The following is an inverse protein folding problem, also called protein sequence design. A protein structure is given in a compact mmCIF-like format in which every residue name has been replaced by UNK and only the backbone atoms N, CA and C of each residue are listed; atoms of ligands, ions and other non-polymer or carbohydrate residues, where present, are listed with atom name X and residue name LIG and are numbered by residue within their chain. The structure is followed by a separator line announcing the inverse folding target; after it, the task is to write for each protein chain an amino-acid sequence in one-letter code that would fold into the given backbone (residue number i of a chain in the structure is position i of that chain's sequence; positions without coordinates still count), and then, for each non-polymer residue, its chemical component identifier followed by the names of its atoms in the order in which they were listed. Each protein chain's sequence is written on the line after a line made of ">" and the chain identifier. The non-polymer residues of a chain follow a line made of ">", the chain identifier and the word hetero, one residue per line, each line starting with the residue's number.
data_IF_847660221184
#
_entry.id   IF_847660221184
#
_cell.length_a   1.000
_cell.length_b   1.000
_cell.length_c   1.000
_cell.angle_alpha   90.00
_cell.angle_beta   90.00
_cell.angle_gamma   90.00
#
_symmetry.space_group_name_H-M   'P 1'
#
loop_
_entity.id
_entity.type
_entity.pdbx_description
1 polymer ?
#
# COMPACT_ATOMS: atom_id res chain seq x y z
N UNK A 1 -5.80 12.86 -5.85
CA UNK A 1 -4.98 12.99 -6.83
C UNK A 1 -3.57 14.34 -6.89
N UNK A 2 -3.18 14.42 -5.80
CA UNK A 2 -1.93 15.76 -5.73
C UNK A 2 -1.03 14.92 -4.94
N UNK A 3 -1.26 13.75 -4.17
CA UNK A 3 -0.39 13.45 -3.28
C UNK A 3 0.21 12.74 -3.57
N UNK A 4 0.20 11.46 -4.42
CA UNK A 4 1.25 11.11 -5.22
C UNK A 4 2.70 11.61 -5.69
N UNK A 5 2.45 12.94 -6.30
CA UNK A 5 3.14 13.92 -6.33
C UNK A 5 4.00 14.48 -5.18
N UNK A 6 3.42 14.64 -4.26
CA UNK A 6 4.35 15.16 -3.11
C UNK A 6 5.31 13.92 -2.74
N UNK A 7 4.82 12.76 -2.78
CA UNK A 7 6.00 11.96 -2.71
C UNK A 7 7.35 11.39 -3.76
N UNK A 8 6.61 12.18 -4.33
CA UNK A 8 7.91 11.97 -5.46
C UNK A 8 8.41 13.31 -5.80
N UNK A 9 8.09 14.60 -5.08
CA UNK A 9 8.89 15.85 -5.44
C UNK A 9 9.66 15.99 -3.64
N UNK A 10 9.56 15.34 -3.05
CA UNK A 10 10.07 15.08 -2.12
C UNK A 10 11.66 14.26 -2.45
N UNK A 11 11.62 13.75 -4.00
CA UNK A 11 13.19 13.12 -4.22
C UNK A 11 13.71 14.10 -4.51
N UNK A 12 13.83 15.40 -5.02
CA UNK A 12 14.83 16.19 -5.21
C UNK A 12 15.88 16.98 -4.56
N UNK A 13 16.67 16.59 -4.53
CA UNK A 13 17.92 16.25 -3.40
C UNK A 13 18.17 18.00 -3.20
N UNK A 14 17.88 18.76 -3.33
CA UNK A 14 18.40 20.10 -2.66
C UNK A 14 16.95 20.89 -1.55
N UNK A 15 15.77 20.46 -1.58
CA UNK A 15 14.74 20.55 -0.74
C UNK A 15 13.95 19.31 -0.34
N UNK A 16 14.57 17.99 -0.66
CA UNK A 16 14.00 16.86 0.39
C UNK A 16 14.82 17.03 1.12
N UNK A 17 15.94 17.08 1.54
CA UNK A 17 16.88 17.32 2.81
C UNK A 17 16.48 17.93 3.58
N UNK A 18 15.80 19.46 3.70
CA UNK A 18 15.49 20.10 4.75
C UNK A 18 14.48 20.31 5.13
N UNK A 19 13.19 19.51 3.85
CA UNK A 19 11.86 19.40 4.51
C UNK A 19 11.68 17.67 5.28
N UNK A 20 12.77 16.86 4.84
CA UNK A 20 12.56 15.74 5.58
C UNK A 20 13.12 15.53 6.79
N UNK A 21 14.36 16.51 6.93
CA UNK A 21 15.11 16.83 8.35
C UNK A 21 13.95 17.33 9.06
N UNK A 22 12.97 18.28 8.93
CA UNK A 22 12.10 19.03 9.30
C UNK A 22 10.88 18.08 9.98
N UNK A 23 10.59 17.26 8.70
CA UNK A 23 9.82 16.01 9.35
C UNK A 23 10.10 15.32 10.27
N UNK A 24 11.85 14.97 10.30
CA UNK A 24 12.48 14.31 11.44
C UNK A 24 12.24 14.64 12.66
N UNK A 25 12.80 16.11 13.02
CA UNK A 25 12.67 16.71 13.59
C UNK A 25 10.87 17.01 14.51
N UNK A 26 10.30 17.05 13.62
CA UNK A 26 8.83 17.11 13.92
C UNK A 26 8.08 15.87 14.81
N UNK A 27 8.77 14.71 14.06
CA UNK A 27 8.63 13.02 14.71
C UNK A 27 9.13 12.99 15.67
N UNK A 28 10.69 13.03 16.13
CA UNK A 28 11.21 13.66 16.91
C UNK A 28 10.60 14.18 18.49
N UNK A 29 10.11 15.02 17.84
CA UNK A 29 9.32 16.24 19.13
C UNK A 29 8.17 15.56 19.63
N UNK A 30 6.98 14.57 18.45
CA UNK A 30 6.09 14.33 19.23
C UNK A 30 5.91 12.93 19.66
N UNK A 31 7.36 11.87 19.17
CA UNK A 31 7.40 10.62 20.13
C UNK A 31 7.91 10.83 21.27
N UNK A 32 9.03 12.15 21.52
CA UNK A 32 9.29 12.77 23.25
C UNK A 32 8.36 13.07 24.24
N UNK A 33 7.54 13.99 23.48
CA UNK A 33 5.74 14.53 23.85
C UNK A 33 4.80 13.47 24.25
N UNK A 34 4.76 12.31 23.51
CA UNK A 34 3.96 11.27 23.98
C UNK A 34 4.83 10.57 25.08
N UNK A 35 5.99 9.87 25.03
CA UNK A 35 7.14 9.70 26.06
C UNK A 35 6.48 10.41 27.41
N UNK A 36 6.92 11.38 27.65
CA UNK A 36 7.13 12.16 29.12
C UNK A 36 5.17 12.01 29.03
N UNK A 37 4.26 11.45 28.55
CA UNK A 37 3.10 11.63 29.03
C UNK A 37 3.37 10.04 30.18
N UNK A 38 2.39 10.75 31.50
CA UNK A 38 1.89 9.35 31.94
C UNK A 38 1.76 8.07 31.62
N UNK A 39 1.90 6.71 31.94
CA UNK A 39 1.29 5.34 31.30
C UNK A 39 -0.26 5.17 31.24
N UNK A 40 -0.98 5.78 32.27
CA UNK A 40 -2.28 6.30 32.22
C UNK A 40 -2.94 6.73 31.03
N UNK A 41 -2.08 7.95 30.76
CA UNK A 41 -2.40 8.98 29.83
C UNK A 41 -2.20 8.08 28.49
N UNK A 42 -1.00 7.47 27.91
CA UNK A 42 -0.50 7.36 26.53
C UNK A 42 -1.65 6.25 26.53
N UNK A 43 -1.56 4.92 27.51
CA UNK A 43 -3.18 4.07 27.41
C UNK A 43 -4.02 4.85 26.65
N UNK A 44 -4.73 5.92 27.56
CA UNK A 44 -5.58 6.66 27.46
C UNK A 44 -6.16 7.33 25.75
N UNK A 45 -4.74 7.82 25.36
CA UNK A 45 -4.56 7.83 23.94
C UNK A 45 -4.42 7.28 22.86
N UNK A 46 -3.55 5.70 23.44
CA UNK A 46 -3.93 4.56 22.74
C UNK A 46 -5.27 4.05 22.17
N UNK A 47 -6.09 3.92 23.46
CA UNK A 47 -7.32 3.58 23.43
C UNK A 47 -8.36 4.66 22.38
N UNK A 48 -8.17 5.81 22.50
CA UNK A 48 -8.78 7.12 21.60
C UNK A 48 -8.29 6.70 20.11
N UNK A 49 -7.06 6.38 20.09
CA UNK A 49 -6.77 6.27 18.77
C UNK A 49 -6.62 4.76 17.84
N UNK A 50 -6.86 3.69 18.48
CA UNK A 50 -8.13 2.53 18.48
C UNK A 50 -9.42 2.72 17.76
N UNK A 51 -9.83 3.37 18.61
CA UNK A 51 -11.40 4.01 18.11
C UNK A 51 -11.52 4.32 16.81
N UNK A 52 -10.22 5.72 16.75
CA UNK A 52 -10.52 6.15 15.28
C UNK A 52 -9.85 5.44 14.06
N UNK A 53 -8.56 4.74 14.71
CA UNK A 53 -8.33 4.11 13.57
C UNK A 53 -9.16 2.90 13.12
N UNK A 54 -10.05 2.19 13.93
CA UNK A 54 -10.93 1.01 13.95
C UNK A 54 -12.60 1.82 12.65
N UNK A 55 -12.64 3.07 13.09
CA UNK A 55 -13.53 3.73 12.15
C UNK A 55 -13.59 4.00 10.82
N UNK A 56 -11.84 4.27 10.64
CA UNK A 56 -11.60 4.69 9.55
C UNK A 56 -11.31 3.36 8.80
N UNK A 57 -10.84 2.23 9.25
CA UNK A 57 -10.57 1.21 8.46
C UNK A 57 -11.80 0.45 7.98
N UNK A 58 -13.30 0.61 9.04
CA UNK A 58 -14.45 0.03 8.67
C UNK A 58 -15.31 0.91 7.75
N UNK A 59 -15.14 2.07 7.37
CA UNK A 59 -15.67 2.75 6.57
C UNK A 59 -16.75 3.41 7.12
N UNK A 60 -16.40 3.52 8.32
CA UNK A 60 -17.66 4.62 9.70
C UNK A 60 -17.95 5.83 8.88
N UNK A 61 -19.36 6.57 8.44
CA UNK A 61 -19.78 7.68 8.56
C UNK A 61 -19.28 8.65 9.74
N UNK A 62 -18.82 8.26 11.12
CA UNK A 62 -18.75 9.30 12.38
C UNK A 62 -18.19 8.35 13.20
N UNK A 63 -16.96 9.44 13.56
CA UNK A 63 -16.22 8.66 14.80
C UNK A 63 -16.80 9.93 16.38
N UNK A 64 -16.64 9.46 17.40
CA UNK A 64 -16.36 10.45 18.51
C UNK A 64 -15.17 9.51 18.78
N UNK A 65 -14.17 10.99 19.59
CA UNK A 65 -12.89 10.69 20.26
C UNK A 65 -12.58 11.90 21.29
N UNK A 66 -12.00 11.68 22.82
CA UNK A 66 -11.69 12.46 23.75
C UNK A 66 -10.62 12.73 23.56
N UNK A 67 -10.14 14.38 24.13
CA UNK A 67 -8.73 14.53 24.68
C UNK A 67 -8.56 14.22 25.91
N UNK A 68 -7.43 14.01 26.57
CA UNK A 68 -7.35 13.82 27.56
C UNK A 68 -7.69 14.61 28.62
N UNK A 69 -7.41 14.68 30.17
CA UNK A 69 -7.78 15.94 31.05
C UNK A 69 -6.93 16.89 31.42
N UNK A 70 -5.36 16.88 31.17
CA UNK A 70 -4.50 16.97 31.15
C UNK A 70 -3.49 16.92 30.23
N UNK A 71 -2.57 17.15 29.96
CA UNK A 71 -1.71 17.23 29.49
C UNK A 71 0.45 17.39 29.80
N UNK A 72 1.07 16.55 29.55
CA UNK A 72 2.47 17.13 30.28
C UNK A 72 3.12 17.76 29.44
N UNK A 73 4.05 19.11 29.42
CA UNK A 73 5.10 19.21 28.38
C UNK A 73 5.94 19.72 28.57
N UNK A 74 7.43 19.49 28.30
CA UNK A 74 8.51 20.42 28.26
C UNK A 74 8.61 21.49 27.25
N UNK A 75 8.23 22.78 27.59
CA UNK A 75 8.69 24.03 26.62
C UNK A 75 10.30 23.93 26.20
N UNK A 76 10.73 23.08 26.85
CA UNK A 76 12.58 23.43 26.55
C UNK A 76 13.37 22.31 27.64
N UNK A 77 14.34 21.27 26.96
CA UNK A 77 15.18 20.54 27.55
C UNK A 77 15.52 20.26 28.96
N UNK A 78 15.52 21.50 29.56
CA UNK A 78 16.07 22.45 30.53
C UNK A 78 15.21 22.32 31.91
N UNK A 79 13.61 22.47 31.51
CA UNK A 79 12.33 22.92 31.99
C UNK A 79 11.77 21.82 32.94
N UNK A 80 11.77 22.06 33.98
CA UNK A 80 10.35 20.84 34.46
C UNK A 80 9.22 20.68 33.87
N UNK A 81 8.69 20.04 34.14
CA UNK A 81 7.30 19.25 33.48
C UNK A 81 6.30 20.06 33.86
N UNK A 82 5.59 21.07 32.61
CA UNK A 82 4.35 21.58 32.86
C UNK A 82 3.31 21.03 32.74
N UNK A 83 1.71 20.55 33.52
CA UNK A 83 0.96 19.96 33.57
C UNK A 83 -0.24 21.32 32.79
N UNK A 84 -0.75 21.47 31.93
CA UNK A 84 -1.52 21.81 31.13
C UNK A 84 -3.23 21.39 31.52
N UNK A 85 -4.26 22.41 32.14
CA UNK A 85 -5.70 21.13 32.00
C UNK A 85 -6.48 21.33 30.83
N UNK A 86 -6.75 20.64 30.18
CA UNK A 86 -7.77 20.74 29.25
C UNK A 86 -9.21 20.95 29.18
N UNK A 87 -9.85 22.67 29.46
CA UNK A 87 -11.07 22.97 29.17
C UNK A 87 -12.17 21.62 28.88
N UNK A 88 -13.35 21.04 29.98
CA UNK A 88 -14.59 20.17 29.49
C UNK A 88 -15.01 20.14 28.34
N UNK A 89 -15.12 21.58 27.63
CA UNK A 89 -15.92 21.53 26.79
C UNK A 89 -15.30 21.59 25.23
N UNK A 90 -14.29 21.24 25.40
CA UNK A 90 -13.30 20.58 24.40
C UNK A 90 -12.24 19.37 24.10
N UNK A 91 -13.09 18.73 25.96
CA UNK A 91 -12.80 17.17 25.62
C UNK A 91 -13.27 16.69 24.61
N UNK A 92 -14.72 16.15 24.71
CA UNK A 92 -15.24 15.41 23.43
C UNK A 92 -15.49 16.06 22.09
N UNK A 93 -15.33 14.91 21.24
CA UNK A 93 -15.09 15.34 19.67
C UNK A 93 -15.81 14.32 18.98
N UNK A 94 -16.20 15.21 18.24
CA UNK A 94 -17.06 13.81 17.29
C UNK A 94 -17.15 14.22 15.59
N UNK A 95 -16.75 13.72 14.59
CA UNK A 95 -16.63 13.86 13.14
C UNK A 95 -17.67 13.22 12.44
N UNK A 96 -17.93 13.47 11.59
CA UNK A 96 -19.16 12.94 10.57
C UNK A 96 -20.56 12.98 11.53
N UNK A 97 -21.70 13.11 10.88
CA UNK A 97 -22.94 13.45 10.90
C UNK A 97 -23.90 13.58 10.09
N UNK A 98 -25.32 13.67 10.34
CA UNK A 98 -26.58 13.30 9.30
C UNK A 98 -26.76 14.19 7.82
N UNK A 99 -25.74 14.51 7.11
CA UNK A 99 -26.01 14.70 6.05
C UNK A 99 -24.79 14.33 4.85
N UNK A 100 -25.12 13.15 4.31
CA UNK A 100 -24.51 13.12 3.09
C UNK A 100 -23.94 11.64 3.08
N UNK A 101 -25.02 10.62 2.73
CA UNK A 101 -25.15 9.37 2.10
C UNK A 101 -24.51 9.21 0.51
N UNK A 102 -24.58 10.45 0.04
CA UNK A 102 -24.80 10.59 -1.29
C UNK A 102 -23.82 11.37 -2.06
N UNK A 103 -22.71 11.44 -0.97
CA UNK A 103 -21.25 12.13 -1.78
C UNK A 103 -20.18 11.15 -1.30
N UNK A 104 -19.21 11.03 -1.46
CA UNK A 104 -18.14 10.13 -1.23
C UNK A 104 -17.58 11.07 0.32
N UNK A 105 -18.37 10.91 1.70
CA UNK A 105 -17.73 11.80 2.44
C UNK A 105 -16.26 10.83 2.89
N UNK A 106 -15.06 11.06 2.96
CA UNK A 106 -14.10 10.77 3.56
C UNK A 106 -13.89 11.20 4.88
N UNK A 107 -14.15 9.72 5.88
CA UNK A 107 -13.88 9.79 7.26
C UNK A 107 -12.56 10.90 7.99
N UNK A 108 -11.50 10.06 6.99
CA UNK A 108 -10.24 10.37 7.02
C UNK A 108 -10.05 11.62 6.60
N UNK A 109 -10.22 12.48 5.79
CA UNK A 109 -10.04 13.88 5.92
C UNK A 109 -10.73 14.67 6.56
N UNK A 110 -11.76 14.20 7.20
CA UNK A 110 -13.10 14.94 8.19
C UNK A 110 -12.23 14.84 9.02
N UNK A 111 -11.63 14.00 9.56
CA UNK A 111 -10.18 13.65 10.88
C UNK A 111 -9.56 14.39 10.98
N UNK A 112 -8.73 14.76 9.67
CA UNK A 112 -7.45 15.26 9.82
C UNK A 112 -7.47 16.98 9.88
N UNK A 113 -8.85 17.49 8.97
CA UNK A 113 -9.23 18.39 9.21
C UNK A 113 -9.69 18.85 10.57
N UNK A 114 -10.63 18.37 11.78
CA UNK A 114 -10.87 18.12 12.69
C UNK A 114 -9.41 18.18 13.46
N UNK A 115 -8.36 17.55 13.37
CA UNK A 115 -7.28 17.54 14.40
C UNK A 115 -6.72 18.78 14.08
N UNK A 116 -5.83 18.44 12.64
CA UNK A 116 -5.68 20.17 12.35
C UNK A 116 -6.19 21.53 13.39
N UNK A 117 -7.40 21.38 12.70
CA UNK A 117 -8.30 22.81 13.60
C UNK A 117 -8.02 23.07 15.27
N UNK A 118 -7.98 22.03 15.80
CA UNK A 118 -7.75 21.42 17.37
C UNK A 118 -6.33 22.04 17.31
N UNK A 119 -5.01 21.85 16.96
CA UNK A 119 -3.81 21.83 16.90
C UNK A 119 -3.48 23.56 16.75
N UNK A 120 -4.39 24.19 15.67
CA UNK A 120 -4.18 25.80 15.44
C UNK A 120 -4.93 26.72 16.69
N UNK A 121 -5.46 25.85 18.17
CA UNK A 121 -6.08 26.41 18.91
C UNK A 121 -5.28 27.32 19.68
N UNK A 122 -5.57 28.38 20.05
CA UNK A 122 -5.04 29.64 20.91
C UNK A 122 -4.49 28.91 22.33
N UNK A 123 -5.15 27.45 22.76
CA UNK A 123 -5.33 26.96 23.79
C UNK A 123 -3.85 25.79 23.76
N UNK A 124 -2.63 25.89 24.47
CA UNK A 124 -1.51 24.91 24.39
C UNK A 124 -1.82 23.43 24.41
N UNK A 125 -2.99 23.42 25.53
CA UNK A 125 -3.18 21.88 26.22
C UNK A 125 -4.05 21.41 25.05
N UNK A 126 -4.70 21.71 24.15
CA UNK A 126 -5.56 21.52 23.52
C UNK A 126 -4.81 21.34 22.35
N UNK A 127 -4.15 22.11 21.86
CA UNK A 127 -2.95 21.82 20.51
C UNK A 127 -2.15 20.88 20.90
N UNK A 128 -1.57 20.98 21.98
CA UNK A 128 -0.95 19.61 22.19
C UNK A 128 -1.07 18.03 22.35
N UNK A 129 -2.16 18.15 23.31
CA UNK A 129 -3.59 17.25 22.71
C UNK A 129 -3.79 16.37 21.23
N UNK A 130 -3.90 17.37 20.63
CA UNK A 130 -4.55 16.85 19.05
C UNK A 130 -3.33 16.63 18.76
N UNK A 131 -1.94 16.83 18.86
CA UNK A 131 -1.08 16.70 18.02
C UNK A 131 -0.91 15.20 18.34
N UNK A 132 -0.60 15.02 19.94
CA UNK A 132 -0.48 13.68 20.63
C UNK A 132 -1.30 12.65 19.98
N UNK A 133 -2.58 12.95 19.75
CA UNK A 133 -3.34 11.95 19.53
C UNK A 133 -3.14 11.81 17.93
N UNK A 134 -3.20 12.58 16.67
CA UNK A 134 -2.63 12.05 15.77
C UNK A 134 -0.89 11.26 15.71
N UNK A 135 -0.14 11.68 16.11
CA UNK A 135 1.06 10.73 16.67
C UNK A 135 0.38 9.59 16.81
N UNK A 136 -0.56 9.84 18.31
CA UNK A 136 -0.73 7.68 18.54
C UNK A 136 -2.13 7.27 17.38
N UNK A 137 -2.72 7.49 16.82
CA UNK A 137 -3.59 7.39 15.72
C UNK A 137 -2.61 6.39 14.33
N UNK A 138 -1.72 7.18 14.12
CA UNK A 138 -0.57 6.94 13.19
C UNK A 138 0.33 5.90 13.94
N UNK A 139 0.81 5.47 14.76
CA UNK A 139 1.67 5.08 15.62
C UNK A 139 0.74 3.50 15.91
N UNK A 140 -0.52 3.81 16.19
CA UNK A 140 -1.47 2.61 16.41
C UNK A 140 -1.87 1.90 14.78
N UNK A 141 -1.73 2.43 13.94
CA UNK A 141 -2.18 2.29 12.34
C UNK A 141 -0.76 1.29 12.26
N UNK A 142 0.51 2.09 12.22
CA UNK A 142 1.90 1.67 11.95
C UNK A 142 2.53 0.22 12.21
N UNK A 143 2.11 0.57 13.92
CA UNK A 143 2.92 -0.74 15.02
C UNK A 143 2.23 -1.60 15.49
N UNK A 144 1.12 -1.55 15.10
CA UNK A 144 -0.36 -2.18 15.81
C UNK A 144 -1.45 -2.71 14.38
N UNK A 145 -1.98 -2.40 13.62
CA UNK A 145 -2.19 -2.89 12.21
C UNK A 145 -2.05 -3.28 11.40
N UNK A 146 -0.83 -3.24 11.09
CA UNK A 146 0.01 -3.49 10.00
C UNK A 146 1.11 -4.88 10.39
N UNK A 147 1.05 -6.05 9.27
CA UNK A 147 1.46 -6.80 10.18
C UNK A 147 3.43 -6.66 9.84
N UNK A 148 4.11 -7.22 10.88
CA UNK A 148 5.60 -6.96 11.45
C UNK A 148 6.23 -7.79 9.63
N UNK A 149 6.81 -7.32 8.67
CA UNK A 149 7.48 -7.95 8.07
C UNK A 149 8.65 -8.27 8.06
N UNK A 150 9.33 -8.91 7.31
CA UNK A 150 10.79 -8.93 7.22
C UNK A 150 11.67 -8.19 6.63
N UNK A 151 12.51 -7.55 7.09
CA UNK A 151 13.90 -6.59 6.45
C UNK A 151 14.17 -7.27 5.08
N UNK A 152 13.73 -6.52 4.02
CA UNK A 152 13.76 -6.78 3.00
C UNK A 152 14.46 -5.53 1.77
N UNK A 153 15.22 -5.61 0.85
CA UNK A 153 16.07 -4.21 0.11
C UNK A 153 15.81 -5.06 -1.56
N UNK A 154 14.44 -4.23 -1.49
CA UNK A 154 14.10 -4.05 -3.26
C UNK A 154 15.35 -3.59 -4.01
N UNK A 155 15.36 -4.51 -5.10
CA UNK A 155 16.37 -3.57 -6.17
C UNK A 155 15.33 -3.19 -7.38
N UNK A 156 15.81 -1.64 -7.93
CA UNK A 156 15.03 -1.16 -9.23
C UNK A 156 15.63 -2.20 -10.32
N UNK A 157 14.86 -3.10 -11.18
CA UNK A 157 15.06 -3.72 -11.94
C UNK A 157 15.80 -2.07 -13.26
N UNK A 158 16.70 -2.86 -14.64
CA UNK A 158 16.91 -1.06 -15.17
C UNK A 158 15.71 -1.17 -15.71
N UNK A 159 15.24 0.73 -15.35
CA UNK A 159 13.89 0.85 -16.53
C UNK A 159 12.87 1.25 -15.91
N UNK A 160 12.90 0.50 -14.04
CA UNK A 160 11.81 0.62 -13.43
C UNK A 160 11.74 1.67 -12.24
N UNK A 161 10.70 2.74 -12.64
CA UNK A 161 10.40 3.77 -11.11
C UNK A 161 10.80 3.30 -9.97
N UNK A 162 10.06 1.55 -9.95
CA UNK A 162 9.60 1.63 -8.18
C UNK A 162 10.41 0.24 -8.05
N UNK A 163 10.95 0.01 -7.30
CA UNK A 163 12.00 -1.21 -6.37
C UNK A 163 10.90 -2.43 -6.57
N UNK A 164 10.66 -3.42 -7.39
CA UNK A 164 9.96 -4.23 -7.22
C UNK A 164 10.76 -5.85 -7.19
N UNK A 165 12.55 -6.28 -7.44
CA UNK A 165 12.80 -7.31 -7.19
C UNK A 165 13.75 -7.64 -5.60
N UNK A 166 12.99 -8.50 -4.97
CA UNK A 166 13.83 -8.47 -3.55
C UNK A 166 15.14 -9.11 -4.19
N UNK A 167 16.40 -8.02 -3.46
CA UNK A 167 17.66 -8.61 -3.72
C UNK A 167 18.05 -9.65 -3.18
N UNK A 168 18.80 -10.50 -3.50
CA UNK A 168 19.29 -11.19 -2.53
C UNK A 168 20.61 -11.23 -1.83
N UNK A 169 20.56 -11.14 -0.61
CA UNK A 169 21.38 -11.06 0.50
C UNK A 169 21.64 -12.81 0.57
N UNK A 170 22.94 -12.90 -0.21
CA UNK A 170 23.38 -14.73 0.20
C UNK A 170 23.21 -14.98 1.85
N UNK A 171 21.97 -16.11 1.69
CA UNK A 171 21.80 -15.89 3.18
C UNK A 171 23.28 -16.64 4.50
N UNK A 172 24.05 -16.88 4.07
CA UNK A 172 25.46 -17.05 4.58
C UNK A 172 25.67 -16.00 5.13
N UNK A 173 25.85 -15.01 4.80
CA UNK A 173 26.00 -13.96 5.90
C UNK A 173 25.64 -13.30 7.55
N UNK A 174 24.40 -13.56 7.35
CA UNK A 174 23.74 -13.28 8.49
C UNK A 174 22.86 -14.39 9.51
N UNK A 175 23.73 -16.28 9.12
CA UNK A 175 22.95 -16.88 9.86
C UNK A 175 23.51 -17.45 11.12
N UNK A 176 24.31 -16.55 11.99
CA UNK A 176 25.01 -16.60 13.65
C UNK A 176 24.68 -15.35 14.36
N UNK A 177 22.90 -14.64 14.74
CA UNK A 177 22.86 -14.41 15.61
C UNK A 177 21.06 -13.53 14.91
N UNK A 178 19.99 -14.33 15.73
CA UNK A 178 18.79 -14.27 16.01
C UNK A 178 17.68 -15.13 15.67
N UNK A 179 17.75 -16.37 16.71
CA UNK A 179 16.54 -16.96 16.79
C UNK A 179 15.59 -15.58 16.93
N UNK A 180 15.06 -15.20 16.48
CA UNK A 180 13.53 -14.49 17.29
C UNK A 180 12.59 -15.29 17.87
N UNK A 181 12.61 -15.00 19.21
CA UNK A 181 11.48 -15.71 20.03
C UNK A 181 10.06 -15.12 19.35
N UNK A 182 9.23 -16.52 19.13
CA UNK A 182 7.88 -16.15 18.59
C UNK A 182 7.28 -15.76 20.26
N UNK A 183 7.40 -14.45 20.31
CA UNK A 183 6.25 -13.77 21.22
C UNK A 183 4.95 -14.05 21.11
N UNK A 184 4.07 -15.46 22.08
CA UNK A 184 2.63 -14.85 22.03
C UNK A 184 2.06 -14.01 22.58
N UNK A 185 0.50 -13.41 21.83
CA UNK A 185 0.28 -12.57 22.78
C UNK A 185 0.08 -11.23 22.36
N UNK A 186 -0.92 -10.66 21.52
CA UNK A 186 -1.85 -9.53 21.69
C UNK A 186 -2.87 -9.62 21.09
N UNK A 187 -4.34 -9.21 22.33
CA UNK A 187 -5.80 -9.62 21.65
C UNK A 187 -5.86 -8.56 21.19
N UNK A 188 -5.75 -8.66 19.91
CA UNK A 188 -7.31 -7.88 18.90
C UNK A 188 -6.85 -8.33 17.30
N UNK A 189 -6.72 -9.23 17.15
CA UNK A 189 -6.27 -9.90 15.87
C UNK A 189 -7.95 -10.78 15.51
N UNK A 190 -8.68 -9.95 15.45
CA UNK A 190 -10.13 -10.44 15.36
C UNK A 190 -10.99 -10.90 14.39
N UNK A 191 -9.93 -10.71 13.29
CA UNK A 191 -10.60 -10.62 11.60
C UNK A 191 -9.44 -11.50 10.43
N UNK A 192 -8.34 -11.55 10.80
CA UNK A 192 -7.51 -11.58 9.35
C UNK A 192 -6.99 -13.23 9.69
N UNK A 193 -6.76 -13.31 10.60
CA UNK A 193 -5.79 -14.63 10.28
C UNK A 193 -6.62 -15.98 10.37
N UNK A 194 -7.15 -15.78 8.72
CA UNK A 194 -7.61 -17.60 8.66
C UNK A 194 -7.47 -17.63 6.89
N UNK A 195 -5.80 -17.35 7.00
CA UNK A 195 -4.86 -18.18 5.71
C UNK A 195 -4.04 -18.98 5.82
N UNK A 196 -3.72 -20.28 6.11
CA UNK A 196 -3.29 -21.11 5.94
C UNK A 196 -2.39 -21.11 4.71
N UNK A 197 -1.28 -19.99 4.20
CA UNK A 197 -0.75 -20.41 3.28
C UNK A 197 0.35 -21.41 3.01
N UNK A 198 0.54 -22.14 2.00
CA UNK A 198 1.51 -23.66 2.25
C UNK A 198 2.82 -22.53 1.81
N UNK A 199 3.58 -22.74 3.13
CA UNK A 199 5.42 -22.65 3.35
C UNK A 199 5.77 -23.16 2.14
N UNK A 200 6.49 -21.92 0.99
CA UNK A 200 7.28 -22.22 0.47
C UNK A 200 9.01 -21.39 0.19
N UNK A 201 9.56 -22.23 0.31
CA UNK A 201 11.13 -21.19 0.75
C UNK A 201 10.86 -19.95 -0.51
N UNK A 202 10.83 -20.17 -1.45
CA UNK A 202 10.47 -18.57 -2.03
C UNK A 202 9.52 -17.54 -1.28
N UNK A 203 8.80 -17.76 -0.89
CA UNK A 203 8.53 -16.72 -0.20
C UNK A 203 8.99 -15.98 1.00
N UNK A 204 9.85 -16.69 1.56
CA UNK A 204 10.97 -16.11 2.44
C UNK A 204 11.54 -14.94 2.06
N UNK A 205 12.20 -14.86 0.82
CA UNK A 205 12.20 -13.69 0.13
C UNK A 205 11.80 -12.23 0.12
N UNK A 206 10.29 -12.54 0.20
CA UNK A 206 9.51 -11.14 0.29
C UNK A 206 8.77 -10.43 1.81
N UNK A 207 8.95 -9.28 1.84
CA UNK A 207 8.22 -8.58 3.19
C UNK A 207 7.35 -9.29 3.90
N UNK A 208 6.26 -9.63 3.07
CA UNK A 208 5.45 -10.75 3.88
C UNK A 208 5.38 -12.12 3.41
N UNK A 209 5.87 -13.06 4.14
CA UNK A 209 6.13 -14.75 2.76
C UNK A 209 4.63 -14.96 2.93
N UNK A 210 3.48 -14.95 4.15
CA UNK A 210 2.36 -15.42 4.26
C UNK A 210 1.44 -14.95 2.90
N UNK A 211 2.15 -13.68 2.08
CA UNK A 211 0.79 -13.09 1.50
C UNK A 211 1.92 -13.26 0.02
N UNK A 212 1.99 -14.00 -0.40
CA UNK A 212 3.07 -14.16 -1.50
C UNK A 212 2.28 -15.80 -2.31
N UNK A 213 1.33 -14.83 -3.05
CA UNK A 213 0.83 -15.80 -4.43
C UNK A 213 1.43 -16.59 -5.62
N UNK A 214 2.64 -16.03 -6.13
CA UNK A 214 2.99 -16.59 -7.26
C UNK A 214 5.13 -16.55 -6.97
N UNK A 215 5.91 -17.00 -7.47
CA UNK A 215 7.02 -17.67 -6.80
C UNK A 215 7.99 -16.44 -8.16
N UNK A 216 9.50 -16.13 -8.45
CA UNK A 216 10.11 -15.75 -9.03
C UNK A 216 10.33 -15.93 -10.48
N UNK A 217 10.05 -17.31 -10.83
CA UNK A 217 9.16 -17.52 -11.82
C UNK A 217 7.93 -17.45 -12.66
N UNK A 218 6.93 -16.85 -11.91
CA UNK A 218 5.47 -16.62 -11.89
C UNK A 218 4.97 -18.00 -11.80
N UNK A 219 4.93 -19.00 -11.22
CA UNK A 219 4.13 -20.23 -11.08
C UNK A 219 3.73 -19.83 -10.03
N UNK A 220 2.35 -19.85 -9.91
CA UNK A 220 1.18 -19.78 -9.03
C UNK A 220 1.58 -20.94 -8.03
N UNK A 221 1.60 -20.11 -6.58
CA UNK A 221 2.10 -21.06 -5.45
C UNK A 221 0.70 -21.91 -4.54
N UNK A 222 -0.49 -20.74 -4.95
CA UNK A 222 -1.92 -21.04 -3.95
C UNK A 222 -2.25 -21.87 -4.53
N UNK A 223 -4.17 -22.28 -4.22
CA UNK A 223 -4.96 -23.41 -4.92
C UNK A 223 -5.48 -22.68 -6.25
N UNK A 224 -5.73 -21.19 -6.14
CA UNK A 224 -6.76 -20.37 -7.01
C UNK A 224 -6.14 -19.33 -7.57
N UNK A 225 -6.57 -18.85 -8.25
CA UNK A 225 -6.30 -17.16 -9.07
C UNK A 225 -7.22 -16.28 -8.15
N UNK A 226 -8.31 -16.43 -7.73
CA UNK A 226 -9.15 -15.68 -6.95
C UNK A 226 -8.53 -15.68 -5.66
N UNK A 227 -7.51 -16.53 -4.65
CA UNK A 227 -6.89 -17.03 -3.72
C UNK A 227 -5.79 -15.46 -3.88
N UNK A 228 -4.82 -15.41 -4.96
CA UNK A 228 -3.87 -14.62 -5.84
C UNK A 228 -4.19 -13.36 -5.63
N UNK A 229 -5.52 -13.07 -5.78
CA UNK A 229 -6.20 -11.63 -6.30
C UNK A 229 -6.62 -11.15 -4.91
N UNK A 230 -7.20 -12.00 -4.06
CA UNK A 230 -6.99 -11.60 -2.64
C UNK A 230 -6.14 -11.14 -1.69
N UNK A 231 -4.85 -11.89 -2.38
CA UNK A 231 -4.06 -11.54 -1.52
C UNK A 231 -2.84 -10.38 -1.81
N UNK A 232 -3.19 -9.70 -3.16
CA UNK A 232 -2.81 -8.44 -3.67
C UNK A 232 -4.32 -7.20 -3.13
N UNK A 233 -5.53 -7.61 -3.00
CA UNK A 233 -6.10 -6.84 -2.30
C UNK A 233 -5.68 -6.23 -1.08
N UNK A 234 -5.49 -7.43 -0.43
CA UNK A 234 -5.10 -6.99 1.53
C UNK A 234 -3.95 -6.31 1.30
N UNK A 235 -3.02 -6.79 0.49
CA UNK A 235 -1.53 -5.63 0.11
C UNK A 235 -2.13 -4.44 -0.31
N UNK A 236 -3.00 -4.12 -1.50
CA UNK A 236 -3.87 -2.33 -1.87
C UNK A 236 -4.46 -2.13 -0.09
N UNK A 237 -5.21 -2.60 0.77
CA UNK A 237 -5.45 -2.20 1.88
C UNK A 237 -4.82 -1.88 2.77
N UNK A 238 -3.16 -2.92 2.91
CA UNK A 238 -2.48 -2.39 3.63
C UNK A 238 -1.75 -1.20 3.41
N UNK A 239 -1.64 -0.87 2.06
CA UNK A 239 -0.95 0.40 1.67
C UNK A 239 -1.35 1.38 1.46
N UNK A 240 -3.28 1.64 1.49
CA UNK A 240 -4.05 2.64 1.65
C UNK A 240 -4.13 2.88 3.30
N UNK A 241 -4.18 2.05 4.29
CA UNK A 241 -3.99 2.29 5.39
C UNK A 241 -2.24 2.93 5.78
N UNK A 242 -1.49 2.87 5.10
CA UNK A 242 -0.03 3.78 5.28
C UNK A 242 -0.33 4.95 4.93
N UNK A 243 -0.77 5.29 3.52
CA UNK A 243 -1.01 6.49 3.33
C UNK A 243 -1.95 7.37 3.92
N UNK A 244 -3.07 6.57 5.05
CA UNK A 244 -3.82 6.97 5.37
C UNK A 244 -3.41 7.54 7.11
N UNK A 245 -2.15 6.60 7.61
CA UNK A 245 -1.64 7.23 8.49
C UNK A 245 -0.47 8.57 8.64
N UNK A 246 -0.03 8.53 7.15
CA UNK A 246 0.44 9.60 6.83
C UNK A 246 -0.34 10.77 6.75
N UNK A 247 -1.49 10.89 5.71
CA UNK A 247 -2.22 11.84 6.00
C UNK A 247 -2.84 12.34 7.29
N UNK A 248 -3.25 11.49 8.15
CA UNK A 248 -3.42 11.67 9.86
C UNK A 248 -1.78 12.90 10.08
N UNK A 249 -0.57 11.76 10.33
CA UNK A 249 0.42 12.40 10.81
C UNK A 249 1.48 12.46 9.48
N UNK A 250 1.63 13.74 8.74
CA UNK A 250 2.78 13.52 8.10
C UNK A 250 4.26 13.55 8.45
N UNK A 251 4.42 14.04 9.27
CA UNK A 251 6.11 13.08 10.11
C UNK A 251 6.29 11.50 10.04
N UNK A 252 5.06 11.24 10.11
CA UNK A 252 5.54 9.59 10.06
C UNK A 252 5.89 8.87 8.92
N UNK A 253 6.27 9.61 7.59
CA UNK A 253 7.52 9.44 6.63
C UNK A 253 8.56 8.95 7.52
N UNK A 254 8.68 9.74 8.41
CA UNK A 254 10.46 10.00 8.90
C UNK A 254 10.63 8.63 9.66
N UNK A 255 9.06 7.95 9.96
CA UNK A 255 9.99 6.71 10.55
C UNK A 255 10.25 5.54 10.19
N UNK A 256 11.40 4.97 10.33
CA UNK A 256 11.91 3.98 9.76
C UNK A 256 11.23 2.69 9.70
N UNK A 257 10.10 2.33 10.58
CA UNK A 257 9.36 0.83 10.85
C UNK A 257 8.33 1.51 9.29
N UNK A 258 7.60 3.12 9.26
CA UNK A 258 6.60 3.33 8.22
C UNK A 258 7.47 3.25 6.78
N UNK A 259 8.38 3.51 6.75
CA UNK A 259 9.27 3.41 5.31
C UNK A 259 9.40 2.06 4.96
N UNK A 260 9.79 1.34 5.97
CA UNK A 260 9.85 -0.26 5.42
C UNK A 260 8.98 -1.06 5.15
N UNK A 261 7.84 -0.97 6.07
CA UNK A 261 6.75 -1.30 5.67
C UNK A 261 5.94 -0.99 4.13
N UNK A 262 6.31 0.72 3.84
CA UNK A 262 5.84 1.05 2.59
C UNK A 262 5.86 0.74 1.40
N UNK A 263 7.68 0.94 1.16
CA UNK A 263 8.39 -0.10 0.57
C UNK A 263 8.64 -1.84 0.04
N UNK A 264 8.10 -1.92 1.43
CA UNK A 264 8.48 -3.90 1.77
C UNK A 264 6.69 -3.95 0.98
N UNK A 265 5.77 -3.88 1.36
CA UNK A 265 3.97 -3.92 0.97
C UNK A 265 3.90 -2.96 -0.69
N UNK A 266 4.93 -2.38 -1.07
CA UNK A 266 4.66 -2.02 -2.26
C UNK A 266 5.43 -2.69 -3.61
N UNK A 267 6.55 -2.95 -3.26
CA UNK A 267 7.44 -4.02 -3.82
C UNK A 267 6.96 -5.12 -4.66
N UNK A 268 6.07 -5.53 -2.70
CA UNK A 268 5.68 -7.21 -3.27
C UNK A 268 4.49 -7.18 -4.16
N UNK A 269 3.88 -5.72 -3.90
CA UNK A 269 2.50 -6.01 -4.68
C UNK A 269 3.00 -5.64 -6.25
N UNK A 270 3.32 -5.09 -6.62
CA UNK A 270 3.91 -4.59 -7.78
C UNK A 270 4.36 -5.96 -8.31
N UNK A 271 5.20 -6.50 -7.63
CA UNK A 271 5.72 -8.06 -8.06
C UNK A 271 4.67 -9.09 -8.10
N UNK A 272 4.09 -9.11 -7.17
CA UNK A 272 3.05 -10.32 -7.35
C UNK A 272 1.78 -9.72 -7.76
N UNK A 273 1.70 -8.48 -8.67
CA UNK A 273 0.47 -8.38 -9.54
C UNK A 273 0.73 -8.25 -10.97
N UNK A 274 2.43 -8.13 -11.09
CA UNK A 274 2.56 -8.39 -12.43
C UNK A 274 3.12 -9.45 -12.77
N UNK A 275 3.33 -10.91 -12.21
CA UNK A 275 3.21 -11.84 -11.86
C UNK A 275 1.58 -12.61 -12.36
N UNK A 276 0.84 -12.06 -11.59
CA UNK A 276 -0.24 -12.50 -11.86
C UNK A 276 -0.91 -12.02 -13.00
N UNK A 277 -0.76 -10.77 -13.56
CA UNK A 277 -0.90 -10.55 -15.00
C UNK A 277 -0.22 -11.63 -16.16
N UNK A 278 1.01 -11.35 -16.08
CA UNK A 278 2.05 -12.75 -16.78
C UNK A 278 0.60 -14.57 -16.63
N UNK A 279 0.76 -14.63 -15.50
CA UNK A 279 0.08 -15.93 -15.41
C UNK A 279 -1.46 -15.38 -15.93
N UNK A 280 -2.45 -14.96 -15.96
CA UNK A 280 -3.45 -14.99 -17.04
C UNK A 280 -3.02 -14.83 -18.56
N UNK A 281 -2.05 -14.06 -18.23
CA UNK A 281 -1.32 -13.65 -20.19
C UNK A 281 -1.21 -15.39 -21.03
N UNK A 282 -0.51 -15.77 -19.72
CA UNK A 282 -0.18 -17.57 -20.43
C UNK A 282 -1.42 -18.42 -20.66
N UNK A 283 -2.68 -17.81 -19.86
CA UNK A 283 -3.73 -18.71 -19.67
C UNK A 283 -4.60 -18.51 -21.02
N UNK A 284 -4.54 -16.76 -20.95
CA UNK A 284 -5.15 -16.39 -22.16
C UNK A 284 -4.65 -17.04 -23.71
N UNK A 285 -3.05 -16.97 -23.83
CA UNK A 285 -2.83 -17.79 -25.38
C UNK A 285 -2.86 -19.50 -25.08
N UNK A 286 -2.84 -20.16 -24.15
CA UNK A 286 -3.67 -21.22 -24.36
C UNK A 286 -4.93 -21.35 -24.38
N UNK A 287 -5.52 -21.18 -24.11
CA UNK A 287 -7.18 -20.95 -24.44
C UNK A 287 -7.50 -20.29 -25.66
N UNK A 288 -6.67 -19.38 -26.25
CA UNK A 288 -6.12 -19.05 -28.11
C UNK A 288 -6.09 -20.53 -28.49
N UNK A 289 -4.93 -20.79 -28.62
CA UNK A 289 -4.58 -22.33 -29.33
C UNK A 289 -5.20 -23.08 -28.87
N UNK A 290 -6.06 -23.50 -27.99
CA UNK A 290 -6.94 -24.59 -27.61
C UNK A 290 -8.33 -24.34 -28.72
N UNK A 291 -8.73 -22.90 -28.11
CA UNK A 291 -9.72 -23.16 -29.15
C UNK A 291 -9.62 -22.78 -30.84
N UNK A 292 -8.11 -22.62 -31.33
CA UNK A 292 -7.72 -22.29 -32.72
C UNK A 292 -7.84 -24.30 -33.19
N UNK A 293 -7.31 -25.14 -32.15
CA UNK A 293 -7.15 -26.48 -32.42
C UNK A 293 -8.68 -26.79 -33.04
N UNK A 294 -9.64 -26.26 -32.26
CA UNK A 294 -11.03 -26.84 -32.29
C UNK A 294 -11.96 -26.08 -33.49
N UNK A 295 -10.95 -25.22 -34.04
CA UNK A 295 -11.42 -24.40 -35.07
C UNK A 295 -12.88 -23.55 -34.48
N UNK A 296 -12.84 -23.34 -33.58
CA UNK A 296 -13.56 -22.06 -32.67
C UNK A 296 -13.34 -20.91 -32.60
N UNK A 297 -12.65 -20.19 -33.64
CA UNK A 297 -12.05 -18.77 -33.43
C UNK A 297 -12.52 -18.19 -34.72
N UNK A 298 -13.03 -19.05 -35.67
CA UNK A 298 -13.52 -18.60 -36.97
C UNK A 298 -14.51 -17.33 -37.33
N UNK A 299 -14.83 -16.84 -35.94
CA UNK A 299 -16.09 -16.05 -35.90
C UNK A 299 -15.88 -14.31 -34.92
N UNK A 300 -14.33 -14.18 -34.98
CA UNK A 300 -13.63 -13.15 -34.20
C UNK A 300 -13.07 -13.46 -32.99
N UNK A 301 -11.75 -12.89 -33.07
CA UNK A 301 -10.73 -12.65 -31.82
C UNK A 301 -10.87 -11.33 -30.64
N UNK A 302 -11.96 -10.85 -29.71
CA UNK A 302 -11.18 -9.75 -28.99
C UNK A 302 -10.19 -10.05 -27.75
N UNK A 303 -9.19 -9.32 -27.28
CA UNK A 303 -8.11 -9.94 -26.11
C UNK A 303 -8.40 -8.51 -25.17
N UNK A 304 -8.76 -9.13 -23.89
CA UNK A 304 -8.82 -8.34 -23.03
C UNK A 304 -7.27 -8.59 -21.92
N UNK A 305 -6.04 -8.29 -22.13
CA UNK A 305 -5.07 -8.45 -21.53
C UNK A 305 -4.41 -7.71 -20.54
N UNK A 306 -4.63 -8.02 -19.60
CA UNK A 306 -4.22 -8.30 -18.00
C UNK A 306 -2.73 -7.46 -18.13
N UNK A 307 -2.98 -6.61 -16.76
CA UNK A 307 -1.49 -5.65 -16.94
C UNK A 307 -1.76 -4.89 -15.33
N UNK A 308 -0.01 -5.04 -15.04
CA UNK A 308 -0.28 -4.30 -13.74
C UNK A 308 0.02 -2.76 -13.98
N UNK A 309 -1.01 -1.88 -13.21
CA UNK A 309 -1.00 -1.02 -13.26
C UNK A 309 -0.50 0.18 -12.03
N UNK A 310 1.22 1.02 -12.42
CA UNK A 310 1.59 1.40 -11.31
C UNK A 310 1.33 2.63 -10.94
N UNK A 311 0.63 3.67 -11.35
CA UNK A 311 -0.39 4.50 -10.81
C UNK A 311 -1.53 4.16 -10.08
N UNK A 312 -2.27 3.27 -10.35
CA UNK A 312 -3.39 2.71 -9.73
C UNK A 312 -3.10 1.52 -8.70
N UNK A 313 -1.86 1.02 -8.81
CA UNK A 313 -1.74 0.25 -7.80
C UNK A 313 -2.54 -1.40 -8.18
N UNK A 314 -3.12 -1.54 -9.16
CA UNK A 314 -4.26 -2.20 -9.53
C UNK A 314 -3.79 -3.01 -10.91
N UNK A 315 -4.30 -4.14 -11.16
CA UNK A 315 -4.77 -5.20 -12.64
C UNK A 315 -6.03 -4.42 -13.34
N UNK A 316 -5.61 -3.65 -14.27
CA UNK A 316 -6.38 -3.38 -15.53
C UNK A 316 -5.94 -4.38 -16.78
N UNK A 317 -7.30 -4.21 -17.87
CA UNK A 317 -6.84 -5.32 -18.92
C UNK A 317 -7.38 -3.61 -19.88
N UNK A 318 -6.15 -4.08 -20.75
CA UNK A 318 -5.87 -3.92 -22.51
C UNK A 318 -6.71 -4.30 -23.10
N UNK A 319 -8.02 -3.98 -23.60
CA UNK A 319 -8.45 -4.04 -24.57
C UNK A 319 -8.14 -3.63 -26.55
N UNK A 320 -8.46 -5.09 -26.93
CA UNK A 320 -7.91 -4.78 -28.30
C UNK A 320 -8.87 -5.68 -29.38
N UNK A 321 -8.94 -5.46 -30.97
CA UNK A 321 -9.35 -6.57 -31.74
C UNK A 321 -8.29 -7.39 -32.32
N UNK A 322 -8.28 -8.74 -32.33
CA UNK A 322 -7.35 -9.16 -32.98
C UNK A 322 -7.96 -9.69 -35.23
N UNK A 323 -9.18 -10.29 -34.58
CA UNK A 323 -9.84 -10.43 -35.89
C UNK A 323 -11.11 -9.85 -35.31
N UNK A 324 -12.00 -9.02 -36.10
CA UNK A 324 -13.25 -8.39 -36.17
C UNK A 324 -14.39 -9.75 -36.41
N UNK A 325 -15.42 -9.37 -35.87
CA UNK A 325 -16.22 -9.89 -35.98
C UNK A 325 -17.18 -10.84 -37.51
N UNK A 326 -17.04 -11.17 -37.62
CA UNK A 326 -17.19 -12.09 -39.35
C UNK A 326 -16.98 -13.16 -39.17
N UNK A 327 -16.95 -13.59 -40.55
CA UNK A 327 -16.83 -15.25 -40.90
C UNK A 327 -14.98 -14.75 -41.77
N UNK A 328 -14.25 -14.65 -41.00
CA UNK A 328 -12.85 -14.82 -41.09
C UNK A 328 -12.07 -16.19 -40.30
N UNK A 329 -12.02 -16.95 -41.06
CA UNK A 329 -10.74 -17.96 -40.16
C UNK A 329 -9.66 -17.39 -39.30
N UNK A 330 -9.31 -18.13 -38.54
CA UNK A 330 -8.42 -17.83 -38.08
C UNK A 330 -7.20 -18.29 -38.27
N UNK A 331 -5.79 -17.56 -38.56
CA UNK A 331 -4.75 -17.44 -38.59
C UNK A 331 -3.74 -16.97 -37.62
N UNK A 332 -2.64 -17.43 -37.07
CA UNK A 332 -2.04 -17.28 -35.93
C UNK A 332 -1.23 -15.93 -36.46
N UNK A 333 -0.46 -15.82 -37.34
CA UNK A 333 -0.40 -14.66 -38.58
C UNK A 333 -0.87 -13.45 -37.50
N UNK A 334 -2.42 -13.13 -37.40
CA UNK A 334 -3.35 -12.34 -37.15
C UNK A 334 -3.10 -12.38 -35.80
N UNK A 335 -2.78 -12.99 -34.75
CA UNK A 335 -2.44 -12.52 -33.27
C UNK A 335 -0.96 -11.56 -33.28
N UNK A 336 -0.10 -12.02 -34.23
CA UNK A 336 1.38 -11.60 -34.19
C UNK A 336 1.02 -10.14 -34.69
N UNK A 337 0.50 -9.71 -36.19
CA UNK A 337 0.18 -8.63 -36.30
C UNK A 337 -0.66 -7.87 -35.31
N UNK A 338 -1.60 -8.42 -35.15
CA UNK A 338 -2.36 -7.18 -33.99
C UNK A 338 -1.69 -6.73 -32.53
N UNK A 339 -0.64 -7.96 -32.25
CA UNK A 339 0.73 -7.86 -30.99
C UNK A 339 1.32 -7.06 -30.86
N UNK A 340 1.73 -6.89 -32.66
CA UNK A 340 2.44 -5.85 -32.93
C UNK A 340 2.02 -4.06 -33.13
N UNK A 341 1.22 -4.35 -33.98
CA UNK A 341 0.43 -2.64 -34.18
C UNK A 341 0.05 -2.23 -32.74
N UNK A 342 -0.66 -2.96 -31.57
CA UNK A 342 -0.65 -2.99 -30.35
C UNK A 342 0.66 -2.20 -29.52
N UNK A 343 1.67 -2.78 -29.84
CA UNK A 343 2.88 -2.70 -29.07
C UNK A 343 3.80 -1.48 -29.48
N UNK A 344 3.14 -1.24 -30.73
CA UNK A 344 3.64 0.21 -31.51
C UNK A 344 3.06 1.52 -30.50
N UNK A 345 1.55 1.20 -30.39
CA UNK A 345 0.47 2.41 -30.26
C UNK A 345 0.90 2.49 -28.75
N UNK A 346 1.63 1.67 -27.65
CA UNK A 346 1.69 1.12 -26.38
C UNK A 346 3.01 1.91 -26.40
N UNK A 347 3.80 1.66 -27.19
CA UNK A 347 5.31 2.33 -27.19
C UNK A 347 5.05 3.90 -26.91
N UNK A 348 4.62 4.47 -27.63
CA UNK A 348 4.02 5.87 -27.85
C UNK A 348 3.20 6.53 -27.21
N UNK A 349 2.43 6.02 -26.17
CA UNK A 349 1.38 6.21 -25.22
C UNK A 349 2.25 7.00 -24.19
N UNK A 350 2.07 8.44 -24.08
CA UNK A 350 2.58 9.08 -22.92
C UNK A 350 1.86 9.31 -21.48
N UNK A 351 0.51 8.37 -21.50
CA UNK A 351 -0.14 8.72 -20.24
C UNK A 351 0.20 7.42 -19.41
N UNK A 352 0.51 6.63 -20.06
CA UNK A 352 1.35 5.44 -18.68
C UNK A 352 2.53 5.59 -18.77
N UNK A 353 2.83 5.31 -17.10
CA UNK A 353 4.33 5.76 -16.70
C UNK A 353 5.07 4.46 -17.77
N UNK A 354 6.05 4.32 -17.51
CA UNK A 354 7.26 4.41 -17.95
C UNK A 354 7.59 2.77 -18.22
N UNK A 355 7.43 2.55 -16.80
CA UNK A 355 7.22 1.31 -15.87
C UNK A 355 6.18 0.33 -16.60
N UNK A 356 4.98 0.63 -16.43
CA UNK A 356 3.59 0.33 -16.69
C UNK A 356 3.54 -0.04 -18.29
N UNK A 357 3.93 0.96 -19.19
CA UNK A 357 4.22 0.94 -20.24
C UNK A 357 5.34 -0.27 -21.07
N UNK A 358 6.23 -0.80 -19.95
CA UNK A 358 6.85 -1.52 -19.86
C UNK A 358 6.45 -3.09 -19.55
N UNK A 359 6.26 -2.95 -18.64
CA UNK A 359 5.44 -4.48 -18.53
C UNK A 359 4.20 -4.50 -19.32
N UNK A 360 3.43 -3.99 -19.96
CA UNK A 360 2.64 -3.83 -21.16
C UNK A 360 3.32 -4.56 -21.91
N UNK A 361 4.17 -3.71 -22.55
CA UNK A 361 4.97 -4.48 -23.72
C UNK A 361 5.41 -5.91 -23.92
N UNK A 362 5.67 -6.27 -22.77
CA UNK A 362 6.45 -7.11 -21.99
C UNK A 362 5.00 -8.29 -22.52
N UNK A 363 3.88 -8.35 -21.97
CA UNK A 363 3.18 -9.23 -21.95
C UNK A 363 2.33 -8.93 -23.54
N UNK A 364 2.42 -8.08 -24.12
CA UNK A 364 2.29 -8.03 -25.63
C UNK A 364 3.18 -8.77 -26.52
N UNK A 365 4.61 -8.79 -26.10
CA UNK A 365 5.80 -9.63 -26.31
C UNK A 365 5.51 -11.12 -26.27
N UNK A 366 4.99 -11.79 -25.02
CA UNK A 366 5.12 -12.70 -25.24
C UNK A 366 4.05 -13.31 -25.31
N UNK A 367 2.63 -12.38 -26.04
CA UNK A 367 1.47 -13.17 -27.07
C UNK A 367 1.82 -12.77 -28.46
N UNK A 368 2.82 -12.29 -28.72
CA UNK A 368 3.75 -12.43 -30.17
C UNK A 368 4.65 -13.84 -30.39
N UNK A 369 5.12 -13.56 -29.31
CA UNK A 369 6.27 -15.17 -29.60
C UNK A 369 5.45 -16.57 -29.61
N UNK A 370 4.32 -16.47 -28.64
CA UNK A 370 3.24 -17.29 -28.83
C UNK A 370 2.81 -17.87 -30.16
N UNK A 371 2.49 -17.52 -30.96
CA UNK A 371 2.10 -17.33 -32.58
C UNK A 371 2.56 -17.02 -33.10
N UNK A 372 4.22 -16.60 -33.74
CA UNK A 372 5.36 -16.92 -33.96
C UNK A 372 5.61 -18.57 -34.26
N UNK A 373 5.67 -19.39 -33.66
CA UNK A 373 5.75 -20.62 -33.89
C UNK A 373 4.67 -21.18 -34.08
#
# INVERSE_FOLDING_TARGET
>A
MIEQSLLLELSASGLSESSTSRLRLEYEAYQQLFQIQPVLQQQYLLLQAISVAEAITQGNYRVRFALPDQVYFSPTMETMDRVERIPADHREQSVGGLHAPWLQFDLCNAIVQRLSALEHSTDVAISIAAGLLRYAIAYHIIYRLLPAGKSVTYAILEGDDIPNQPVHEDAQRKSTAQRSVLTHETLAAVVVDRIAAPYVEAANRFFLPKWVAFDEQGKLLLNSIQEAQAYIASLQKYLLLLEQAVQIAPFMIADEAWQQKHYGILGQMVNQGRALAAYQTHEIIKNIQRRAADHRLDRGLSLRLPYFNDKKNSIDNYEFTVIPSGWIMFIPAFAVLAAREQQIKVAQDDCLSITTRRHLLTELHSLELAFLR
#
